data_IF_135069911176
#
_entry.id   IF_135069911176
#
_cell.length_a   1.000
_cell.length_b   1.000
_cell.length_c   1.000
_cell.angle_alpha   90.00
_cell.angle_beta   90.00
_cell.angle_gamma   90.00
#
_symmetry.space_group_name_H-M   'P 1'
#
loop_
_entity.id
_entity.type
_entity.pdbx_description
1 polymer ?
#
# COMPACT_ATOMS: atom_id res chain seq x y z
N UNK A 1 2.57 -7.03 -2.23
CA UNK A 1 1.54 -8.17 -3.51
C UNK A 1 1.02 -7.06 -4.46
N UNK A 2 1.14 -6.74 -5.62
CA UNK A 2 0.65 -6.06 -6.62
C UNK A 2 -1.17 -6.15 -6.47
N UNK A 3 -1.90 -4.59 -6.50
CA UNK A 3 -3.07 -4.80 -6.32
C UNK A 3 -3.91 -4.51 -7.54
N UNK A 4 -3.13 -3.56 -8.31
CA UNK A 4 -3.31 -3.42 -9.67
C UNK A 4 -2.84 -4.03 -10.84
N UNK A 5 -3.84 -4.26 -11.66
CA UNK A 5 -3.53 -4.55 -13.25
C UNK A 5 -2.06 -4.30 -13.64
N UNK A 6 -0.90 -5.52 -13.40
CA UNK A 6 0.57 -4.78 -14.26
C UNK A 6 1.21 -5.98 -15.10
N UNK A 7 1.68 -5.03 -16.30
CA UNK A 7 1.80 -6.07 -17.63
C UNK A 7 3.28 -6.18 -17.40
N UNK A 8 3.73 -7.71 -17.45
CA UNK A 8 4.97 -8.06 -17.85
C UNK A 8 5.31 -8.85 -18.86
N UNK A 9 6.07 -8.03 -20.13
CA UNK A 9 6.04 -8.59 -21.33
C UNK A 9 4.33 -8.76 -21.92
N UNK A 10 3.87 -9.77 -22.07
CA UNK A 10 2.37 -9.77 -22.71
C UNK A 10 1.56 -10.30 -21.76
N UNK A 11 2.30 -10.96 -20.46
CA UNK A 11 1.35 -11.01 -19.28
C UNK A 11 0.63 -9.89 -18.11
N UNK A 12 -0.56 -9.87 -18.22
CA UNK A 12 -1.32 -9.15 -16.57
C UNK A 12 -0.95 -9.63 -15.85
N UNK A 13 -0.75 -9.49 -14.28
CA UNK A 13 -0.43 -10.26 -13.11
C UNK A 13 -1.42 -8.89 -12.45
N UNK A 14 -2.13 -9.63 -11.48
CA UNK A 14 -2.70 -8.68 -10.60
C UNK A 14 -2.72 -10.01 -8.82
N UNK A 15 -3.25 -9.06 -7.75
CA UNK A 15 -3.23 -9.99 -6.70
C UNK A 15 -1.78 -10.97 -6.10
N UNK A 16 -0.48 -10.73 -7.02
CA UNK A 16 0.46 -11.71 -6.69
C UNK A 16 1.52 -11.12 -6.95
N UNK A 17 2.36 -11.56 -6.03
CA UNK A 17 3.57 -11.05 -5.52
C UNK A 17 4.63 -10.62 -6.99
N UNK A 18 5.17 -9.38 -6.68
CA UNK A 18 6.42 -8.96 -8.47
C UNK A 18 7.40 -9.50 -7.81
N UNK A 19 8.14 -11.10 -8.50
CA UNK A 19 9.21 -11.24 -8.70
C UNK A 19 9.10 -11.93 -9.71
N UNK A 20 10.25 -11.51 -10.56
CA UNK A 20 10.45 -11.81 -11.79
C UNK A 20 11.65 -11.83 -12.12
N UNK A 21 12.17 -13.49 -12.52
CA UNK A 21 13.09 -14.34 -12.53
C UNK A 21 13.70 -15.18 -11.33
N UNK A 22 14.88 -15.49 -10.69
CA UNK A 22 15.54 -16.12 -9.68
C UNK A 22 16.00 -17.41 -10.53
N UNK A 23 16.02 -17.49 -11.72
CA UNK A 23 16.80 -18.23 -12.85
C UNK A 23 17.09 -18.26 -14.07
N UNK A 24 18.08 -18.34 -14.62
CA UNK A 24 18.84 -17.89 -15.50
C UNK A 24 18.96 -19.12 -16.58
N UNK A 25 18.57 -18.95 -18.28
CA UNK A 25 19.07 -20.37 -18.99
C UNK A 25 20.71 -20.16 -18.94
N UNK A 26 20.88 -21.43 -18.96
CA UNK A 26 22.04 -22.57 -19.10
C UNK A 26 22.79 -22.24 -16.82
N UNK A 27 22.06 -22.53 -16.17
CA UNK A 27 22.06 -23.10 -15.24
C UNK A 27 23.12 -22.34 -13.83
N UNK A 28 24.12 -21.48 -14.18
CA UNK A 28 25.24 -21.33 -13.56
C UNK A 28 25.30 -19.84 -13.51
N UNK A 29 25.55 -19.06 -12.55
CA UNK A 29 25.84 -17.85 -12.33
C UNK A 29 25.60 -17.44 -10.59
N UNK A 30 24.58 -17.84 -9.72
CA UNK A 30 24.50 -17.26 -9.16
C UNK A 30 23.38 -18.55 -7.88
N UNK A 31 24.06 -19.09 -6.79
CA UNK A 31 23.23 -19.85 -5.50
C UNK A 31 21.69 -19.08 -5.62
N UNK A 32 21.44 -17.87 -5.21
CA UNK A 32 20.37 -17.18 -5.12
C UNK A 32 19.33 -16.54 -6.03
N UNK A 33 19.69 -16.77 -7.54
CA UNK A 33 19.09 -16.44 -8.52
C UNK A 33 19.37 -14.84 -9.23
N UNK A 34 18.90 -14.76 -10.26
CA UNK A 34 19.01 -13.14 -10.86
C UNK A 34 17.20 -12.62 -10.98
N UNK A 35 17.16 -11.55 -10.58
CA UNK A 35 16.04 -10.99 -10.80
C UNK A 35 15.80 -9.60 -11.23
N UNK A 36 14.96 -9.46 -12.23
CA UNK A 36 14.87 -8.02 -13.02
C UNK A 36 14.29 -7.29 -11.49
N UNK A 37 15.38 -6.02 -12.65
CA UNK A 37 15.54 -4.83 -11.11
C UNK A 37 14.22 -4.11 -10.86
N UNK A 38 13.25 -4.37 -11.34
CA UNK A 38 11.86 -4.14 -10.68
C UNK A 38 11.25 -4.78 -9.74
N UNK A 39 11.88 -6.16 -9.48
CA UNK A 39 11.40 -6.84 -8.42
C UNK A 39 11.38 -6.49 -7.27
N UNK A 40 9.92 -6.94 -6.18
CA UNK A 40 9.98 -6.40 -5.32
C UNK A 40 10.92 -7.21 -4.64
N UNK A 41 12.12 -6.39 -3.22
CA UNK A 41 13.20 -6.97 -2.75
C UNK A 41 13.09 -7.69 -1.41
N UNK A 42 12.48 -7.61 -0.94
CA UNK A 42 12.15 -8.43 0.51
C UNK A 42 11.41 -9.93 -0.30
N UNK A 43 10.40 -9.66 -0.57
CA UNK A 43 10.08 -10.98 -1.69
C UNK A 43 10.99 -11.99 -2.10
N UNK A 44 11.61 -10.94 -3.28
CA UNK A 44 12.85 -11.86 -3.94
C UNK A 44 13.69 -12.41 -3.20
N UNK A 45 14.29 -12.04 -1.64
CA UNK A 45 14.95 -12.57 -0.87
C UNK A 45 14.77 -14.08 -0.22
N UNK A 46 13.18 -13.40 0.30
CA UNK A 46 12.17 -15.08 0.40
C UNK A 46 12.54 -15.96 -0.79
N UNK A 47 12.27 -15.50 -2.05
CA UNK A 47 12.13 -16.57 -2.68
C UNK A 47 13.19 -17.11 -3.40
N UNK A 48 14.79 -15.99 -3.01
CA UNK A 48 15.81 -16.92 -2.97
C UNK A 48 16.23 -17.65 -2.05
N UNK A 49 15.35 -17.96 -0.85
CA UNK A 49 15.85 -18.60 0.87
C UNK A 49 16.99 -17.54 1.58
N UNK A 50 17.31 -16.24 0.80
CA UNK A 50 18.31 -15.45 2.36
C UNK A 50 17.65 -15.38 3.58
N UNK A 51 16.34 -14.66 3.26
CA UNK A 51 15.72 -14.69 4.82
C UNK A 51 14.53 -15.62 4.71
N UNK A 52 13.68 -15.54 5.89
CA UNK A 52 12.89 -15.82 6.26
C UNK A 52 11.51 -15.10 6.68
N UNK A 53 10.11 -15.93 6.22
CA UNK A 53 9.09 -14.61 6.34
C UNK A 53 9.16 -14.59 7.75
N UNK A 54 9.31 -15.34 9.39
CA UNK A 54 9.05 -15.51 10.40
C UNK A 54 10.00 -14.30 10.97
N UNK A 55 11.23 -14.15 10.45
CA UNK A 55 12.67 -13.27 11.24
C UNK A 55 12.74 -12.30 10.75
N UNK A 56 12.18 -12.34 8.94
CA UNK A 56 12.85 -11.04 8.11
C UNK A 56 15.06 -11.79 8.00
N UNK A 57 15.77 -10.34 7.92
CA UNK A 57 16.66 -10.37 7.94
C UNK A 57 17.62 -9.40 7.22
N UNK A 58 18.66 -9.38 6.65
CA UNK A 58 19.71 -8.92 5.99
C UNK A 58 20.30 -9.55 5.35
N UNK A 59 20.35 -8.63 3.89
CA UNK A 59 21.19 -9.28 2.62
C UNK A 59 21.77 -8.26 1.75
N UNK A 60 22.96 -9.05 1.16
CA UNK A 60 23.52 -7.15 0.29
C UNK A 60 22.67 -7.81 -1.07
N UNK A 61 22.33 -6.64 -1.48
CA UNK A 61 22.25 -6.59 -3.05
C UNK A 61 22.79 -6.53 -3.92
N UNK A 62 23.35 -7.19 -4.55
CA UNK A 62 24.47 -7.00 -5.65
C UNK A 62 23.70 -6.62 -7.28
N UNK A 63 23.81 -5.02 -7.85
CA UNK A 63 22.97 -4.80 -9.45
C UNK A 63 24.05 -5.91 -10.23
N UNK A 64 23.43 -6.63 -11.15
CA UNK A 64 24.26 -7.34 -12.51
C UNK A 64 24.05 -6.85 -13.68
N UNK A 65 23.63 -5.64 -14.03
CA UNK A 65 23.68 -4.81 -15.40
C UNK A 65 21.95 -5.45 -15.85
N UNK A 66 22.22 -5.45 -17.34
CA UNK A 66 21.54 -5.80 -18.67
C UNK A 66 21.54 -7.51 -18.24
N UNK A 67 20.35 -7.77 -17.70
CA UNK A 67 19.94 -9.17 -18.34
C UNK A 67 18.98 -9.79 -19.22
N UNK A 68 19.08 -11.16 -19.98
CA UNK A 68 17.59 -11.38 -20.26
C UNK A 68 17.14 -12.72 -20.06
N UNK A 69 15.73 -13.08 -20.65
CA UNK A 69 15.17 -14.22 -19.82
C UNK A 69 15.71 -15.10 -18.69
N UNK A 70 14.51 -14.25 -18.28
CA UNK A 70 14.32 -14.54 -16.79
C UNK A 70 13.43 -15.51 -16.61
N UNK A 71 13.74 -16.55 -16.12
CA UNK A 71 13.22 -17.79 -15.97
C UNK A 71 12.12 -17.96 -14.84
N UNK A 72 11.11 -18.60 -15.24
CA UNK A 72 9.90 -18.75 -14.05
C UNK A 72 10.40 -19.81 -13.31
N UNK A 73 10.59 -19.68 -11.76
CA UNK A 73 11.12 -20.87 -11.02
C UNK A 73 9.93 -20.76 -9.63
N UNK A 74 9.66 -21.95 -8.89
CA UNK A 74 9.27 -21.82 -8.13
C UNK A 74 9.89 -22.49 -6.50
N UNK A 75 10.53 -21.29 -5.58
CA UNK A 75 11.14 -21.44 -4.79
C UNK A 75 10.90 -20.66 -3.20
N UNK A 76 10.89 -21.41 -2.07
CA UNK A 76 10.47 -20.70 -0.70
C UNK A 76 9.07 -20.89 -0.74
N UNK A 77 7.77 -21.67 -1.59
CA UNK A 77 6.52 -21.06 -1.12
C UNK A 77 5.83 -19.83 -2.24
N UNK A 78 6.98 -19.01 -3.08
CA UNK A 78 6.86 -17.84 -4.33
C UNK A 78 6.78 -18.73 -5.46
N UNK A 79 6.26 -18.55 -6.23
CA UNK A 79 6.55 -18.58 -8.05
C UNK A 79 6.46 -17.41 -8.15
N UNK A 80 7.91 -17.04 -8.99
CA UNK A 80 8.40 -15.66 -9.65
C UNK A 80 7.61 -15.73 -10.84
N UNK A 81 7.86 -14.86 -11.46
CA UNK A 81 7.15 -14.76 -13.22
C UNK A 81 8.71 -14.68 -14.10
N UNK A 82 8.47 -14.94 -15.29
CA UNK A 82 9.03 -15.48 -16.43
C UNK A 82 9.48 -14.04 -17.57
N UNK A 83 10.10 -13.60 -17.73
CA UNK A 83 10.44 -12.26 -19.08
C UNK A 83 11.40 -13.16 -19.90
N UNK A 84 10.71 -13.57 -21.48
CA UNK A 84 11.23 -13.72 -22.37
C UNK A 84 12.26 -12.37 -22.99
N UNK A 85 12.60 -11.36 -22.83
CA UNK A 85 13.42 -10.40 -22.84
C UNK A 85 14.40 -9.93 -22.48
N UNK A 86 14.97 -8.47 -22.94
CA UNK A 86 16.26 -8.24 -22.23
C UNK A 86 15.10 -6.95 -20.99
N UNK A 87 16.13 -6.95 -20.53
CA UNK A 87 15.80 -5.78 -19.03
C UNK A 87 17.02 -4.82 -18.59
N UNK A 88 16.88 -3.62 -19.14
CA UNK A 88 18.21 -2.81 -18.51
C UNK A 88 19.09 -2.90 -16.86
N UNK A 89 18.44 -3.26 -16.02
CA UNK A 89 19.15 -3.65 -14.72
C UNK A 89 18.00 -4.72 -14.07
N UNK A 90 19.34 -5.71 -13.66
CA UNK A 90 18.84 -6.79 -12.81
C UNK A 90 20.01 -6.69 -11.60
N UNK A 91 19.28 -7.41 -10.50
CA UNK A 91 19.79 -7.93 -9.06
C UNK A 91 20.60 -9.21 -8.88
N UNK A 92 20.84 -9.99 -7.99
CA UNK A 92 21.27 -11.11 -7.31
C UNK A 92 21.63 -10.49 -5.58
N UNK A 93 21.46 -11.64 -4.81
CA UNK A 93 22.37 -11.35 -3.17
C UNK A 93 23.40 -12.43 -3.27
N UNK A 94 24.01 -11.52 -2.55
CA UNK A 94 25.52 -12.02 -1.70
C UNK A 94 25.36 -13.33 -1.20
N UNK A 95 25.80 -14.08 -0.90
CA UNK A 95 25.86 -15.10 0.05
C UNK A 95 26.94 -15.35 1.15
N UNK A 96 27.95 -14.14 0.55
CA UNK A 96 29.65 -14.07 1.66
C UNK A 96 28.99 -13.30 2.90
N UNK A 97 27.76 -12.60 2.85
CA UNK A 97 28.08 -11.65 3.72
C UNK A 97 27.29 -11.42 5.21
N UNK A 98 27.21 -13.16 5.25
CA UNK A 98 26.14 -13.49 6.48
C UNK A 98 26.71 -14.21 7.44
N UNK A 99 28.10 -14.60 7.16
CA UNK A 99 28.65 -16.19 7.75
C UNK A 99 30.16 -15.82 8.05
N UNK A 100 31.09 -15.30 7.52
CA UNK A 100 32.69 -14.90 7.74
C UNK A 100 33.26 -13.67 8.33
N UNK A 101 32.70 -12.50 7.94
CA UNK A 101 33.25 -11.74 8.91
C UNK A 101 32.31 -10.74 9.35
N UNK A 102 32.20 -10.90 11.05
CA UNK A 102 31.28 -10.24 12.13
C UNK A 102 29.67 -9.72 11.63
N UNK A 103 29.47 -11.23 10.86
CA UNK A 103 27.89 -11.42 10.36
C UNK A 103 26.65 -10.02 10.75
N UNK A 104 26.08 -9.83 9.72
CA UNK A 104 25.13 -8.04 9.97
C UNK A 104 24.03 -9.13 10.37
N UNK A 105 24.25 -8.93 12.22
CA UNK A 105 22.86 -9.56 13.39
C UNK A 105 21.68 -8.82 12.74
N UNK A 106 21.22 -8.35 12.01
CA UNK A 106 19.63 -7.57 11.65
C UNK A 106 18.56 -8.80 11.85
N UNK A 107 18.40 -9.30 13.02
CA UNK A 107 16.98 -10.20 13.56
C UNK A 107 16.21 -8.80 13.53
N UNK A 108 15.26 -9.55 12.89
CA UNK A 108 13.52 -8.54 13.26
C UNK A 108 13.66 -8.71 15.12
N UNK A 109 13.61 -7.57 15.62
CA UNK A 109 13.60 -7.58 17.27
C UNK A 109 12.18 -6.88 17.49
N UNK A 110 10.70 -6.37 16.49
CA UNK A 110 10.02 -6.16 16.85
C UNK A 110 8.77 -6.91 17.56
N UNK A 111 8.95 -8.16 17.63
CA UNK A 111 8.38 -9.34 18.19
C UNK A 111 8.56 -8.54 19.45
N UNK A 112 10.29 -9.06 19.81
CA UNK A 112 10.65 -9.01 21.27
C UNK A 112 9.98 -7.81 21.95
N UNK A 113 10.22 -6.76 21.42
CA UNK A 113 9.92 -5.28 21.51
C UNK A 113 8.63 -5.23 21.89
N UNK A 114 7.64 -6.00 20.80
CA UNK A 114 6.19 -5.67 21.33
C UNK A 114 6.15 -6.50 22.10
N UNK A 115 6.49 -7.60 22.79
CA UNK A 115 6.35 -8.32 23.76
C UNK A 115 6.77 -7.90 25.27
N UNK A 116 7.45 -7.19 25.07
CA UNK A 116 7.97 -6.30 26.38
C UNK A 116 7.42 -5.38 26.51
N UNK A 117 6.78 -4.63 25.35
CA UNK A 117 5.89 -3.24 25.82
C UNK A 117 4.32 -4.23 26.32
N UNK A 118 3.56 -5.19 25.59
CA UNK A 118 2.70 -5.91 26.10
C UNK A 118 2.94 -6.08 27.65
N UNK A 119 3.56 -6.85 28.05
CA UNK A 119 4.13 -7.04 29.66
C UNK A 119 4.01 -6.16 30.63
N UNK A 120 4.50 -4.90 29.95
CA UNK A 120 5.04 -3.45 30.74
C UNK A 120 3.09 -3.00 31.23
N UNK A 121 3.00 -2.67 29.34
CA UNK A 121 1.77 -2.28 29.37
C UNK A 121 0.53 -2.91 30.21
N UNK A 122 0.55 -4.24 30.33
CA UNK A 122 -0.71 -5.21 31.28
C UNK A 122 -0.04 -4.98 32.79
N UNK A 123 0.97 -4.88 33.09
CA UNK A 123 1.17 -4.71 34.64
C UNK A 123 0.56 -3.03 35.02
N UNK A 124 1.08 -1.97 33.89
CA UNK A 124 0.34 -0.89 34.28
C UNK A 124 -0.97 -0.66 34.50
N UNK A 125 -1.87 -1.51 33.45
CA UNK A 125 -2.68 -1.42 33.52
C UNK A 125 -3.69 -2.16 34.73
N UNK A 126 -3.00 -3.12 35.41
CA UNK A 126 -3.55 -3.48 36.61
C UNK A 126 -3.17 -2.69 37.92
N UNK A 127 -2.17 -2.12 37.84
CA UNK A 127 -1.98 -1.37 39.29
C UNK A 127 -2.18 0.13 38.72
N UNK A 128 -2.33 0.90 38.18
CA UNK A 128 -3.18 2.57 37.73
C UNK A 128 -4.55 2.47 37.96
N UNK A 129 -5.11 2.65 39.01
CA UNK A 129 -6.38 3.07 39.01
C UNK A 129 -7.12 4.38 38.58
N UNK A 130 -5.89 5.19 38.44
CA UNK A 130 -6.19 6.76 37.65
C UNK A 130 -6.88 6.66 36.54
N UNK A 131 -7.96 6.76 35.56
CA UNK A 131 -8.38 6.44 34.14
C UNK A 131 -7.49 7.41 33.41
N UNK A 132 -6.85 8.99 33.79
CA UNK A 132 -6.51 10.01 33.15
C UNK A 132 -4.88 9.00 33.16
N UNK A 133 -4.16 8.49 34.06
CA UNK A 133 -2.54 8.16 33.73
C UNK A 133 -2.48 6.72 33.46
N UNK A 134 -3.87 5.76 33.38
CA UNK A 134 -4.01 4.79 32.30
C UNK A 134 -3.80 4.94 30.81
N UNK A 135 -4.69 6.23 30.91
CA UNK A 135 -5.19 6.06 29.30
C UNK A 135 -3.44 7.20 28.97
N UNK A 136 -3.07 7.93 29.39
CA UNK A 136 -1.95 8.72 28.57
C UNK A 136 -1.01 7.76 28.42
N UNK A 137 -0.46 6.52 29.47
CA UNK A 137 0.77 5.62 29.71
C UNK A 137 0.11 4.85 28.59
N UNK A 138 -0.44 4.29 28.36
CA UNK A 138 -1.21 3.41 27.56
C UNK A 138 -1.12 4.20 25.95
N UNK A 139 -1.21 4.83 25.72
CA UNK A 139 -1.58 6.29 24.68
C UNK A 139 0.16 6.69 23.96
N UNK A 140 0.76 6.63 25.28
CA UNK A 140 2.36 6.70 24.95
C UNK A 140 3.19 5.75 24.39
N UNK A 141 2.81 4.68 25.24
CA UNK A 141 3.77 3.04 24.59
C UNK A 141 3.49 2.92 23.68
N UNK A 142 2.10 2.86 23.18
CA UNK A 142 1.03 2.12 22.25
C UNK A 142 1.64 3.01 21.08
N UNK A 143 1.90 4.40 21.44
CA UNK A 143 2.20 5.32 20.53
C UNK A 143 3.45 4.90 19.70
N UNK A 144 4.38 5.30 20.27
CA UNK A 144 5.70 4.32 20.15
C UNK A 144 6.60 3.30 19.60
N UNK A 145 5.62 2.68 20.34
CA UNK A 145 5.81 0.98 19.74
C UNK A 145 5.21 1.56 18.76
N UNK A 146 4.22 1.54 18.17
CA UNK A 146 4.15 1.44 16.64
C UNK A 146 5.08 2.57 15.58
N UNK A 147 5.49 3.79 16.06
CA UNK A 147 5.99 4.70 15.47
C UNK A 147 7.33 4.37 15.50
N UNK A 148 8.24 3.90 16.34
CA UNK A 148 9.72 3.35 16.33
C UNK A 148 10.17 1.51 16.36
N UNK A 149 8.84 0.72 16.04
CA UNK A 149 9.08 -0.76 15.92
C UNK A 149 8.09 -1.33 15.45
N UNK A 150 6.64 -1.57 15.63
CA UNK A 150 5.92 -2.43 15.19
C UNK A 150 5.72 -1.96 13.89
N UNK A 151 4.96 -0.67 13.18
CA UNK A 151 4.58 -0.65 12.02
C UNK A 151 4.81 1.49 11.81
N UNK A 152 6.48 1.53 11.71
CA UNK A 152 7.56 2.72 11.46
C UNK A 152 7.44 3.14 10.41
N UNK A 153 6.85 4.78 10.20
CA UNK A 153 7.16 5.54 8.91
C UNK A 153 7.77 4.85 8.01
N UNK A 154 8.16 5.16 7.06
CA UNK A 154 9.55 4.88 6.10
C UNK A 154 10.50 5.78 6.06
N UNK A 155 11.48 5.91 6.31
CA UNK A 155 12.39 6.87 6.27
C UNK A 155 13.96 6.34 6.35
N UNK A 156 14.81 7.13 5.80
CA UNK A 156 16.27 6.90 5.11
C UNK A 156 17.64 6.34 6.41
N UNK A 157 17.08 6.40 7.56
CA UNK A 157 17.83 6.17 8.93
C UNK A 157 17.06 6.57 9.99
N UNK A 158 17.38 6.04 10.92
CA UNK A 158 16.79 5.66 12.47
C UNK A 158 16.76 7.44 13.11
N UNK A 159 17.30 8.36 12.81
CA UNK A 159 17.22 9.26 13.11
C UNK A 159 16.01 10.70 12.66
N UNK A 160 16.25 10.15 11.43
CA UNK A 160 14.90 10.56 10.88
C UNK A 160 13.65 10.09 11.29
N UNK A 161 13.47 8.42 11.61
CA UNK A 161 12.40 8.03 11.92
C UNK A 161 11.98 8.60 13.50
N UNK A 162 13.06 8.81 13.81
CA UNK A 162 12.80 9.30 15.45
C UNK A 162 12.39 10.58 15.35
N UNK A 163 12.89 11.77 14.60
CA UNK A 163 12.62 13.24 14.09
C UNK A 163 11.07 12.82 13.26
N UNK A 164 10.24 11.99 12.71
CA UNK A 164 8.84 11.73 12.31
C UNK A 164 8.38 11.43 13.39
N UNK A 165 8.50 10.64 14.40
CA UNK A 165 7.70 9.80 15.43
C UNK A 165 7.15 11.46 16.06
N UNK A 166 8.33 12.21 17.06
CA UNK A 166 8.86 12.86 18.05
C UNK A 166 7.67 13.93 17.42
N UNK A 167 7.32 14.44 15.94
CA UNK A 167 6.94 15.81 15.26
C UNK A 167 5.65 15.38 14.98
N UNK A 168 5.33 14.02 14.73
CA UNK A 168 3.72 13.70 14.93
C UNK A 168 3.28 13.64 16.23
N UNK A 169 4.09 13.66 17.15
CA UNK A 169 3.77 12.77 18.72
C UNK A 169 2.84 14.07 18.85
N UNK A 170 3.09 15.41 19.05
CA UNK A 170 2.28 16.06 19.86
C UNK A 170 1.25 16.95 19.43
N UNK A 171 0.81 16.55 18.28
CA UNK A 171 -0.15 17.11 17.88
C UNK A 171 -1.43 15.85 18.19
N UNK A 172 -0.61 14.23 18.31
CA UNK A 172 -1.67 13.49 17.95
C UNK A 172 -2.06 13.02 19.45
N UNK A 173 -1.11 13.08 20.65
CA UNK A 173 -1.26 13.48 21.82
C UNK A 173 -2.05 14.62 22.79
N UNK A 174 -2.63 15.72 21.91
CA UNK A 174 -3.32 16.44 21.84
C UNK A 174 -4.66 15.91 21.58
N UNK A 175 -4.95 15.62 20.14
CA UNK A 175 -6.09 14.72 19.91
C UNK A 175 -6.48 13.69 20.87
N UNK A 176 -5.54 13.11 21.33
CA UNK A 176 -5.74 11.71 21.81
C UNK A 176 -6.00 12.18 23.66
N UNK A 177 -6.08 13.64 24.08
CA UNK A 177 -6.48 14.57 25.44
C UNK A 177 -7.99 14.35 24.90
N UNK A 178 -7.99 15.00 23.88
CA UNK A 178 -9.85 15.54 23.54
C UNK A 178 -10.57 14.06 23.58
N UNK A 179 -9.64 12.79 22.94
CA UNK A 179 -10.44 11.87 22.67
C UNK A 179 -10.84 11.15 24.05
N UNK A 180 -9.64 11.00 25.08
CA UNK A 180 -9.86 10.73 26.62
C UNK A 180 -11.09 11.62 27.01
N UNK A 181 -11.18 12.84 27.48
CA UNK A 181 -11.80 13.73 27.42
C UNK A 181 -12.91 13.40 27.37
N UNK A 182 -14.03 13.27 26.17
CA UNK A 182 -14.85 13.65 25.55
C UNK A 182 -15.94 12.10 25.27
N UNK A 183 -14.76 11.02 24.92
CA UNK A 183 -15.47 9.70 24.77
C UNK A 183 -14.66 8.40 25.41
N UNK A 184 -13.39 8.40 26.14
CA UNK A 184 -12.86 7.13 26.47
C UNK A 184 -12.79 7.19 28.22
N UNK A 185 -12.79 8.70 28.72
CA UNK A 185 -12.89 8.68 29.95
C UNK A 185 -14.18 8.47 30.79
N UNK A 186 -15.29 8.04 30.30
CA UNK A 186 -16.93 7.63 30.76
C UNK A 186 -16.68 6.47 30.81
N UNK A 187 -15.93 5.69 29.71
CA UNK A 187 -15.52 4.31 30.20
C UNK A 187 -14.68 3.63 31.05
N UNK A 188 -13.72 4.57 31.34
CA UNK A 188 -12.74 4.49 32.33
C UNK A 188 -13.34 4.74 33.96
N UNK A 189 -14.74 6.14 33.74
CA UNK A 189 -14.62 6.39 34.83
C UNK A 189 -14.86 5.47 36.15
N UNK A 190 -14.12 5.55 37.41
CA UNK A 190 -14.45 4.44 38.63
C UNK A 190 -14.63 3.23 38.36
N UNK A 191 -13.38 2.13 37.59
CA UNK A 191 -13.78 1.01 37.11
C UNK A 191 -13.12 0.49 37.74
N UNK A 192 -13.24 -0.26 39.14
CA UNK A 192 -12.33 -0.90 39.93
C UNK A 192 -11.92 -2.83 39.28
N UNK A 193 -12.71 -2.81 38.14
CA UNK A 193 -12.40 -4.28 37.25
C UNK A 193 -11.16 -3.62 36.64
N UNK A 194 -9.89 -4.35 37.27
CA UNK A 194 -8.90 -3.82 36.16
C UNK A 194 -8.32 -4.97 35.93
N UNK A 195 -8.88 -6.13 35.55
CA UNK A 195 -9.15 -7.51 34.31
C UNK A 195 -9.50 -7.11 33.47
N UNK A 196 -10.77 -6.58 33.63
CA UNK A 196 -11.94 -6.29 32.40
C UNK A 196 -10.77 -4.83 31.94
N UNK A 197 -10.17 -3.90 32.30
CA UNK A 197 -9.85 -3.22 32.03
C UNK A 197 -8.86 -3.58 30.68
N UNK A 198 -7.88 -4.52 31.40
CA UNK A 198 -6.39 -4.78 30.82
C UNK A 198 -6.73 -6.05 29.89
N UNK A 199 -7.96 -6.51 29.74
CA UNK A 199 -8.50 -7.62 28.35
C UNK A 199 -9.35 -6.78 27.81
N UNK A 200 -9.94 -6.16 28.20
CA UNK A 200 -11.17 -5.54 26.87
C UNK A 200 -10.55 -4.07 27.03
N UNK A 201 -9.72 -3.29 27.31
CA UNK A 201 -9.43 -2.17 26.85
C UNK A 201 -8.12 -2.03 26.33
N UNK A 202 -7.64 -2.98 26.89
CA UNK A 202 -6.06 -2.80 26.17
C UNK A 202 -5.29 -3.58 25.68
N UNK A 203 -6.07 -4.70 25.55
CA UNK A 203 -5.88 -5.94 24.62
C UNK A 203 -6.33 -5.67 23.48
N UNK A 204 -7.84 -4.95 22.85
CA UNK A 204 -8.24 -4.49 21.61
C UNK A 204 -7.73 -3.17 21.16
N UNK A 205 -7.11 -2.45 22.32
CA UNK A 205 -5.71 -1.26 22.03
C UNK A 205 -4.67 -1.80 21.13
N UNK A 206 -4.25 -3.15 21.45
CA UNK A 206 -2.75 -3.39 20.68
C UNK A 206 -3.08 -4.04 19.64
N UNK A 207 -4.75 -4.99 19.52
CA UNK A 207 -4.99 -4.96 18.01
C UNK A 207 -5.68 -3.77 17.26
N UNK A 208 -5.44 -3.06 17.63
CA UNK A 208 -6.01 -2.16 16.76
C UNK A 208 -4.58 -1.12 16.25
N UNK A 209 -3.69 -0.98 17.30
CA UNK A 209 -2.30 -0.42 17.10
C UNK A 209 -1.57 -1.57 16.13
N UNK A 210 -1.44 -2.42 15.74
CA UNK A 210 -0.69 -3.45 15.10
C UNK A 210 -1.92 -3.52 13.85
N UNK A 211 -2.75 -3.01 13.32
CA UNK A 211 -3.55 -3.03 12.14
C UNK A 211 -3.26 -3.89 10.92
N UNK A 212 -1.62 -3.80 10.63
CA UNK A 212 -1.07 -4.41 9.28
C UNK A 212 -0.65 -5.87 10.38
N UNK A 213 -0.85 -6.09 10.85
CA UNK A 213 -0.88 -7.86 11.57
C UNK A 213 -1.79 -8.22 11.63
N UNK A 214 -3.26 -7.50 11.84
CA UNK A 214 -4.84 -8.11 12.04
C UNK A 214 -5.37 -7.43 11.46
N UNK A 215 -6.18 -6.59 10.92
CA UNK A 215 -7.15 -6.24 9.96
C UNK A 215 -6.62 -6.10 8.19
N UNK A 216 -4.95 -5.84 8.39
CA UNK A 216 -4.97 -6.01 7.18
C UNK A 216 -5.02 -7.20 6.06
N UNK A 217 -4.90 -8.25 6.96
CA UNK A 217 -4.80 -9.66 6.65
C UNK A 217 -6.48 -10.00 5.94
N UNK A 218 -7.65 -8.78 6.40
CA UNK A 218 -8.63 -9.58 6.24
C UNK A 218 -8.40 -9.00 4.71
N UNK A 219 -9.30 -10.02 3.46
CA UNK A 219 -9.09 -9.61 1.96
C UNK A 219 -9.85 -9.21 1.14
N UNK A 220 -9.93 -7.57 2.11
CA UNK A 220 -10.68 -6.44 1.71
C UNK A 220 -10.02 -5.00 1.69
N UNK A 221 -8.78 -5.31 -0.27
CA UNK A 221 -8.14 -3.91 -0.08
C UNK A 221 -8.67 -2.51 -0.70
N UNK A 222 -9.95 -2.94 -1.56
CA UNK A 222 -10.62 -1.59 -1.80
C UNK A 222 -12.32 -2.29 -1.51
N UNK A 223 -13.10 -1.10 -1.21
CA UNK A 223 -14.60 -1.28 -1.71
C UNK A 223 -14.74 -0.85 -3.07
N UNK A 224 -13.92 -1.16 -3.76
CA UNK A 224 -14.41 -0.86 -5.35
C UNK A 224 -15.37 -2.52 -5.68
N UNK A 225 -16.06 -2.05 -6.68
CA UNK A 225 -16.74 -3.70 -7.18
C UNK A 225 -16.43 -4.56 -8.00
N UNK A 226 -14.85 -4.18 -8.71
CA UNK A 226 -14.02 -4.85 -9.14
C UNK A 226 -13.55 -5.84 -8.32
N UNK A 227 -12.56 -4.36 -7.14
CA UNK A 227 -12.23 -5.30 -6.07
C UNK A 227 -12.78 -6.15 -5.40
N UNK A 228 -14.07 -6.19 -4.90
CA UNK A 228 -14.71 -7.06 -4.51
C UNK A 228 -14.44 -8.49 -5.33
N UNK A 229 -15.11 -8.53 -6.64
CA UNK A 229 -14.92 -9.72 -7.38
C UNK A 229 -14.06 -10.28 -7.41
N UNK A 230 -12.95 -9.52 -7.91
CA UNK A 230 -11.65 -10.13 -7.78
C UNK A 230 -10.79 -10.33 -6.43
N UNK A 231 -10.43 -10.35 -5.47
CA UNK A 231 -10.11 -10.72 -4.45
C UNK A 231 -11.06 -11.46 -3.91
N UNK A 232 -9.79 -13.02 -3.73
CA UNK A 232 -10.98 -14.47 -3.20
C UNK A 232 -11.06 -14.47 -1.35
N UNK A 233 -12.44 -14.04 -1.71
CA UNK A 233 -12.59 -14.31 0.21
C UNK A 233 -13.51 -12.85 0.28
N UNK A 234 -13.27 -11.60 -0.19
CA UNK A 234 -13.73 -10.71 -0.27
C UNK A 234 -15.10 -10.32 0.16
N UNK A 235 -16.29 -11.25 -0.84
CA UNK A 235 -17.85 -10.53 -0.49
C UNK A 235 -17.68 -11.29 0.90
N UNK A 236 -17.51 -12.78 1.19
CA UNK A 236 -18.08 -13.31 2.49
C UNK A 236 -17.19 -12.16 3.91
N UNK A 237 -16.25 -11.71 3.95
CA UNK A 237 -15.38 -11.05 4.57
C UNK A 237 -16.38 -10.24 5.01
N UNK A 238 -17.33 -9.15 4.00
CA UNK A 238 -17.74 -7.93 3.50
C UNK A 238 -18.75 -7.74 4.13
N UNK A 239 -19.26 -9.27 4.23
CA UNK A 239 -20.47 -9.61 4.71
C UNK A 239 -20.59 -9.36 6.13
N UNK A 240 -19.65 -10.29 6.73
CA UNK A 240 -19.44 -10.37 8.25
C UNK A 240 -19.13 -9.25 8.58
N UNK A 241 -18.84 -8.52 8.41
CA UNK A 241 -17.78 -6.77 8.94
C UNK A 241 -19.20 -6.21 8.84
N UNK A 242 -19.93 -6.24 7.70
CA UNK A 242 -21.24 -5.14 7.79
C UNK A 242 -21.87 -5.90 9.25
N UNK A 243 -22.69 -7.33 8.97
CA UNK A 243 -23.70 -7.94 9.99
C UNK A 243 -22.87 -7.35 11.41
N UNK A 244 -21.59 -7.22 11.57
CA UNK A 244 -20.86 -7.09 13.00
C UNK A 244 -21.10 -5.39 13.02
N UNK A 245 -21.03 -4.69 12.13
CA UNK A 245 -20.89 -3.48 12.18
C UNK A 245 -22.34 -2.85 12.80
N UNK A 246 -23.20 -3.28 12.17
CA UNK A 246 -24.85 -3.39 12.38
C UNK A 246 -24.98 -3.95 13.34
N UNK A 247 -24.75 -5.21 13.65
CA UNK A 247 -25.42 -5.02 15.36
C UNK A 247 -24.42 -4.40 16.45
N UNK A 248 -23.48 -3.66 15.99
CA UNK A 248 -22.76 -2.83 17.24
C UNK A 248 -23.32 -1.42 17.29
N UNK A 249 -23.73 -1.10 16.26
CA UNK A 249 -24.98 0.08 16.18
C UNK A 249 -26.14 -0.09 16.80
N UNK A 250 -26.39 -1.09 16.23
CA UNK A 250 -28.03 -1.27 17.29
C UNK A 250 -27.80 -1.10 18.49
N UNK A 251 -26.69 -2.26 18.99
CA UNK A 251 -27.11 -2.25 20.69
C UNK A 251 -26.29 -0.58 20.87
N UNK A 252 -24.88 -0.32 20.46
CA UNK A 252 -25.32 0.52 21.02
C UNK A 252 -25.84 2.08 21.22
N UNK A 253 -26.81 1.87 20.30
CA UNK A 253 -27.86 2.85 19.81
C UNK A 253 -28.87 2.41 21.27
N UNK A 254 -29.61 1.19 21.59
CA UNK A 254 -30.10 0.78 22.62
C UNK A 254 -29.76 1.22 23.95
N UNK A 255 -28.48 0.80 24.34
CA UNK A 255 -27.76 1.35 25.25
C UNK A 255 -27.30 3.03 25.59
N UNK A 256 -27.49 3.59 24.61
CA UNK A 256 -28.06 5.15 24.65
C UNK A 256 -28.85 5.34 25.08
N UNK A 257 -29.92 4.64 24.51
CA UNK A 257 -31.56 5.32 24.25
C UNK A 257 -31.85 4.83 25.83
N UNK A 258 -31.16 3.66 26.42
CA UNK A 258 -31.26 3.69 27.63
C UNK A 258 -30.66 4.88 29.03
N UNK A 259 -29.72 4.94 28.56
CA UNK A 259 -28.86 5.79 29.39
C UNK A 259 -29.85 7.31 29.32
N UNK A 260 -30.76 7.96 28.09
CA UNK A 260 -31.65 8.53 27.67
C UNK A 260 -30.71 10.01 27.37
N UNK A 261 -29.74 9.17 26.64
CA UNK A 261 -28.39 10.74 25.89
C UNK A 261 -28.57 10.21 24.31
N UNK A 262 -29.38 9.22 23.78
CA UNK A 262 -29.48 9.00 22.35
C UNK A 262 -29.83 9.92 21.57
N UNK A 263 -30.59 11.48 21.81
CA UNK A 263 -30.92 12.64 21.32
C UNK A 263 -29.89 13.19 20.71
N UNK A 264 -28.71 13.42 21.88
CA UNK A 264 -27.38 14.38 22.51
C UNK A 264 -26.45 13.18 21.06
N UNK A 265 -26.53 12.14 21.23
CA UNK A 265 -25.64 11.03 20.38
C UNK A 265 -25.86 11.76 18.91
N UNK A 266 -27.55 11.24 18.34
CA UNK A 266 -27.82 11.43 16.82
C UNK A 266 -27.32 12.87 16.74
N UNK A 267 -27.51 14.02 17.69
CA UNK A 267 -27.10 15.21 16.94
C UNK A 267 -25.82 15.29 16.68
N UNK A 268 -24.50 14.80 17.74
CA UNK A 268 -23.14 14.74 17.54
C UNK A 268 -22.95 13.88 16.17
N UNK A 269 -23.60 12.64 16.11
CA UNK A 269 -23.59 11.82 14.72
C UNK A 269 -24.18 12.67 13.26
N UNK A 270 -25.08 13.48 13.32
CA UNK A 270 -26.11 14.57 12.40
C UNK A 270 -24.66 15.40 12.04
N UNK A 271 -23.78 15.95 12.88
CA UNK A 271 -23.11 17.69 12.41
C UNK A 271 -21.94 16.48 11.73
N UNK A 272 -21.28 14.94 12.66
CA UNK A 272 -20.13 14.64 11.50
C UNK A 272 -20.93 14.06 10.10
N UNK A 273 -22.06 13.44 10.29
CA UNK A 273 -22.16 13.68 8.78
C UNK A 273 -22.60 14.16 7.79
N UNK A 274 -23.16 15.69 8.26
CA UNK A 274 -23.28 16.86 8.07
C UNK A 274 -21.83 17.13 7.43
N UNK A 275 -20.49 17.37 8.08
CA UNK A 275 -19.47 17.70 7.73
C UNK A 275 -18.74 16.69 6.49
N UNK A 276 -18.65 15.32 6.73
CA UNK A 276 -18.29 14.49 5.93
C UNK A 276 -19.11 14.78 4.49
N UNK A 277 -20.52 14.88 4.71
CA UNK A 277 -21.37 15.32 2.95
C UNK A 277 -20.93 16.85 2.74
N UNK A 278 -20.40 17.78 3.20
CA UNK A 278 -19.83 18.95 2.91
C UNK A 278 -18.69 18.61 2.24
N UNK A 279 -17.74 18.14 2.64
CA UNK A 279 -16.23 17.62 2.12
C UNK A 279 -16.31 17.19 0.58
N UNK A 280 -18.01 15.58 0.61
CA UNK A 280 -18.12 14.91 -0.40
C UNK A 280 -18.42 16.28 -1.85
N UNK A 281 -18.64 17.68 -1.36
CA UNK A 281 -19.36 18.74 -2.73
C UNK A 281 -17.90 18.98 -3.17
N UNK A 282 -16.76 19.04 -1.93
CA UNK A 282 -15.68 19.57 -3.00
C UNK A 282 -15.29 19.32 -4.01
N UNK A 283 -14.63 20.15 -5.20
CA UNK A 283 -14.52 19.82 -6.60
C UNK A 283 -13.03 19.27 -6.75
N UNK A 284 -13.39 18.12 -7.40
CA UNK A 284 -12.06 17.64 -7.96
C UNK A 284 -11.03 16.94 -7.01
N UNK A 285 -11.84 16.47 -5.99
CA UNK A 285 -11.30 16.04 -4.59
C UNK A 285 -12.05 14.68 -4.02
N UNK A 286 -11.51 13.34 -4.01
CA UNK A 286 -12.80 12.76 -3.33
C UNK A 286 -11.96 12.09 -1.85
N UNK A 287 -12.99 11.51 -1.74
CA UNK A 287 -13.25 11.26 -0.38
C UNK A 287 -12.40 9.55 0.20
N UNK A 288 -11.50 10.15 0.99
CA UNK A 288 -10.40 8.77 1.50
C UNK A 288 -10.44 8.48 3.16
N UNK A 289 -11.41 7.94 3.45
CA UNK A 289 -11.58 7.64 5.14
C UNK A 289 -10.28 6.80 5.67
N UNK A 290 -9.40 7.01 5.86
CA UNK A 290 -8.03 6.43 6.24
C UNK A 290 -8.86 5.88 7.85
N UNK A 291 -8.50 4.92 8.30
CA UNK A 291 -8.52 3.96 9.76
C UNK A 291 -8.96 5.04 11.01
N UNK A 292 -7.92 6.12 11.00
CA UNK A 292 -7.90 6.84 11.96
C UNK A 292 -9.25 7.59 12.19
N UNK A 293 -9.65 8.14 10.96
CA UNK A 293 -10.97 9.38 10.71
C UNK A 293 -12.25 8.04 11.00
N UNK A 294 -11.89 7.18 11.14
CA UNK A 294 -12.77 5.95 11.10
C UNK A 294 -12.89 6.26 12.90
N UNK A 295 -11.99 5.78 13.41
CA UNK A 295 -11.75 6.07 14.84
C UNK A 295 -12.46 7.56 15.33
N UNK A 296 -11.84 8.49 14.52
CA UNK A 296 -12.93 9.58 14.94
C UNK A 296 -14.34 9.77 15.32
N UNK A 297 -14.59 8.92 14.07
CA UNK A 297 -15.98 8.84 13.67
C UNK A 297 -16.72 8.08 14.53
N UNK A 298 -16.15 7.05 15.00
CA UNK A 298 -16.80 5.85 15.69
C UNK A 298 -16.52 5.89 17.67
N UNK A 299 -15.35 6.73 18.13
CA UNK A 299 -15.11 6.75 19.36
C UNK A 299 -16.38 7.62 20.34
N UNK A 300 -17.50 8.45 19.69
CA UNK A 300 -17.99 9.12 20.39
C UNK A 300 -19.16 7.82 20.98
N UNK A 301 -19.60 7.24 20.12
CA UNK A 301 -20.76 5.65 20.10
C UNK A 301 -20.33 4.97 21.41
N UNK A 302 -18.80 4.55 21.54
CA UNK A 302 -18.14 4.06 22.67
C UNK A 302 -18.13 4.91 24.14
N UNK A 303 -18.49 6.24 24.39
CA UNK A 303 -19.05 6.57 25.40
C UNK A 303 -19.80 5.97 26.51
N UNK A 304 -19.87 5.10 26.90
CA UNK A 304 -20.95 4.58 27.34
C UNK A 304 -19.92 3.58 28.61
N UNK A 305 -20.54 3.13 29.84
CA UNK A 305 -20.54 2.15 30.82
C UNK A 305 -20.36 0.87 30.76
N UNK A 306 -19.74 -0.22 29.30
CA UNK A 306 -20.56 -1.48 28.92
C UNK A 306 -19.34 -1.82 28.39
N UNK A 307 -19.29 -3.44 28.98
CA UNK A 307 -18.43 -4.03 28.67
C UNK A 307 -17.47 -4.33 27.34
N UNK A 308 -19.19 -3.84 26.54
CA UNK A 308 -18.50 -3.74 24.79
C UNK A 308 -18.02 -2.53 24.48
N UNK A 309 -18.33 -1.15 25.30
CA UNK A 309 -17.89 -0.24 24.87
C UNK A 309 -16.56 -0.18 25.41
N UNK A 310 -16.15 -0.71 26.42
CA UNK A 310 -14.46 -0.59 26.67
C UNK A 310 -13.43 -1.56 25.42
N UNK A 311 -14.24 -2.71 24.69
CA UNK A 311 -13.82 -3.04 23.97
C UNK A 311 -13.91 -2.23 22.73
N UNK A 312 -14.65 -1.76 22.35
CA UNK A 312 -14.74 -0.76 20.89
C UNK A 312 -13.89 0.40 21.32
N UNK A 313 -13.78 1.02 22.11
CA UNK A 313 -13.35 2.31 22.92
C UNK A 313 -11.31 1.74 22.78
N UNK A 314 -11.32 0.71 23.01
CA UNK A 314 -9.67 0.44 22.85
C UNK A 314 -9.15 0.14 21.67
N UNK A 315 -10.14 -0.50 20.89
CA UNK A 315 -9.81 -1.52 19.47
C UNK A 315 -9.55 0.28 18.71
N UNK A 316 -10.33 1.27 18.78
CA UNK A 316 -10.80 2.36 18.03
C UNK A 316 -9.12 3.87 18.61
N UNK A 317 -8.79 3.27 19.84
CA UNK A 317 -7.84 3.94 20.29
C UNK A 317 -6.46 3.64 19.50
N UNK A 318 -6.84 2.13 19.46
CA UNK A 318 -5.33 1.53 18.79
C UNK A 318 -5.18 2.13 17.30
N UNK A 319 -6.48 1.72 16.29
CA UNK A 319 -6.68 1.93 15.13
C UNK A 319 -6.09 3.58 15.09
N UNK A 320 -6.83 4.65 15.89
CA UNK A 320 -6.18 6.12 15.95
C UNK A 320 -4.35 6.25 15.99
N UNK A 321 -4.25 5.81 16.73
CA UNK A 321 -3.03 5.56 16.81
C UNK A 321 -1.97 5.45 15.74
N UNK A 322 -2.39 3.67 15.40
CA UNK A 322 -1.59 3.23 14.43
C UNK A 322 -1.40 4.18 13.14
N UNK A 323 -2.61 4.71 12.92
CA UNK A 323 -3.16 5.23 11.57
C UNK A 323 -2.14 6.83 11.82
N UNK A 324 -2.03 7.60 12.86
CA UNK A 324 -1.45 8.39 12.98
C UNK A 324 0.26 8.39 13.13
N UNK A 325 0.37 7.64 13.80
CA UNK A 325 1.97 7.15 14.07
C UNK A 325 2.73 6.44 12.51
N UNK A 326 2.04 5.89 12.13
CA UNK A 326 3.27 5.57 10.47
C UNK A 326 2.44 5.98 9.04
N UNK A 327 0.98 7.14 9.59
CA UNK A 327 0.82 7.62 7.76
C UNK A 327 0.63 8.89 8.14
N UNK A 328 0.63 9.69 9.35
CA UNK A 328 0.32 11.11 9.78
C UNK A 328 -1.23 11.51 10.19
N UNK A 329 -1.39 12.71 9.70
CA UNK A 329 -2.46 13.42 9.41
C UNK A 329 -2.61 13.58 8.14
N UNK A 330 -3.33 11.97 7.52
CA UNK A 330 -2.98 12.40 6.37
C UNK A 330 -4.53 12.96 5.95
N UNK A 331 -4.66 13.82 4.84
CA UNK A 331 -6.39 14.29 4.21
C UNK A 331 -7.02 13.31 4.15
N UNK A 332 -8.54 13.71 4.69
CA UNK A 332 -8.98 13.27 4.41
C UNK A 332 -10.28 13.47 2.61
N UNK A 333 -9.73 14.59 1.99
CA UNK A 333 -9.62 14.51 0.94
C UNK A 333 -8.45 14.86 0.02
N UNK A 334 -8.38 13.78 -0.93
CA UNK A 334 -7.07 13.72 -1.85
C UNK A 334 -7.57 13.56 -3.31
N UNK A 335 -6.97 14.43 -3.85
CA UNK A 335 -6.52 14.45 -5.71
C UNK A 335 -6.87 12.87 -5.68
N UNK A 336 -7.61 13.15 -7.33
CA UNK A 336 -7.79 11.55 -8.05
C UNK A 336 -6.20 10.93 -8.00
N UNK A 337 -5.26 11.82 -8.48
CA UNK A 337 -3.85 11.28 -8.66
C UNK A 337 -3.09 10.80 -7.07
N UNK A 338 -3.26 11.37 -6.17
CA UNK A 338 -2.73 10.65 -5.26
C UNK A 338 -3.83 9.58 -4.62
N UNK A 339 -5.03 9.01 -5.34
CA UNK A 339 -5.44 8.04 -4.76
C UNK A 339 -5.47 6.83 -5.64
N UNK A 340 -5.12 6.77 -7.05
CA UNK A 340 -4.35 5.70 -7.79
C UNK A 340 -3.88 5.10 -7.66
N UNK A 341 -2.62 5.54 -6.37
CA UNK A 341 -1.60 4.05 -5.92
C UNK A 341 -1.11 3.42 -7.09
N UNK A 342 -0.72 3.86 -8.32
CA UNK A 342 -0.68 2.91 -9.19
C UNK A 342 -1.72 2.26 -10.29
N UNK A 343 -3.13 2.96 -9.41
CA UNK A 343 -4.09 2.04 -10.73
C UNK A 343 -4.16 2.80 -11.73
N UNK A 344 -5.43 2.33 -13.05
CA UNK A 344 -5.31 2.35 -14.13
C UNK A 344 -6.06 4.14 -14.21
N UNK A 345 -5.87 4.94 -14.43
CA UNK A 345 -6.66 5.91 -14.78
C UNK A 345 -8.18 5.88 -15.43
N UNK A 346 -8.32 4.92 -16.44
CA UNK A 346 -9.40 4.88 -17.17
C UNK A 346 -9.50 5.90 -18.79
N UNK A 347 -8.12 6.30 -18.84
CA UNK A 347 -8.07 7.77 -19.62
C UNK A 347 -8.03 6.95 -21.03
N UNK A 348 -7.81 7.91 -21.78
CA UNK A 348 -8.10 7.34 -23.24
C UNK A 348 -6.76 7.01 -23.97
N UNK A 349 -7.01 5.93 -24.42
CA UNK A 349 -5.56 5.47 -24.66
C UNK A 349 -5.00 6.37 -26.19
N UNK A 350 -3.63 5.87 -26.69
CA UNK A 350 -3.45 6.04 -27.75
C UNK A 350 -4.06 5.09 -29.26
N UNK A 351 -4.01 5.70 -29.60
CA UNK A 351 -4.49 4.78 -31.26
C UNK A 351 -3.29 5.39 -32.04
N UNK A 352 -2.94 3.88 -31.80
CA UNK A 352 -1.38 3.32 -32.74
C UNK A 352 -1.80 2.80 -34.19
N UNK A 353 -1.24 3.34 -35.37
CA UNK A 353 -1.31 2.69 -36.28
C UNK A 353 -0.19 2.08 -36.57
N UNK A 354 -0.46 0.89 -37.79
CA UNK A 354 0.35 -0.20 -37.90
C UNK A 354 1.94 0.28 -38.45
N UNK A 355 2.94 -0.03 -37.39
CA UNK A 355 4.68 0.30 -37.81
C UNK A 355 5.21 0.26 -39.39
N UNK A 356 5.73 0.92 -39.76
CA UNK A 356 6.52 0.61 -40.66
C UNK A 356 7.72 -0.02 -40.24
N UNK A 357 7.44 -1.61 -40.54
CA UNK A 357 8.59 -2.92 -40.40
C UNK A 357 9.60 -2.54 -41.40
N UNK A 358 10.69 -2.23 -40.99
CA UNK A 358 11.64 -2.14 -42.00
C UNK A 358 12.68 -2.91 -42.57
N UNK A 359 12.66 -3.61 -41.33
CA UNK A 359 13.53 -4.82 -40.74
C UNK A 359 13.33 -5.91 -39.75
N UNK A 360 13.52 -6.92 -39.47
CA UNK A 360 13.77 -7.58 -38.44
C UNK A 360 14.06 -6.88 -36.99
N UNK A 361 15.11 -6.09 -37.16
CA UNK A 361 15.61 -4.73 -36.52
C UNK A 361 15.37 -3.84 -36.50
N UNK A 362 14.26 -3.24 -37.36
CA UNK A 362 14.36 -1.85 -37.20
C UNK A 362 12.75 -1.55 -37.51
N UNK A 363 12.25 -0.94 -36.64
CA UNK A 363 10.58 -0.75 -36.70
C UNK A 363 10.25 0.78 -36.31
N UNK A 364 9.61 1.76 -37.41
CA UNK A 364 9.40 2.67 -37.16
C UNK A 364 7.92 3.24 -36.63
N UNK A 365 7.53 4.09 -36.18
CA UNK A 365 5.92 4.23 -35.51
C UNK A 365 5.66 5.83 -35.85
N UNK A 366 4.99 5.97 -36.82
CA UNK A 366 4.46 7.22 -37.08
C UNK A 366 3.28 7.91 -36.58
N UNK A 367 2.88 8.64 -35.40
CA UNK A 367 1.87 9.48 -34.96
C UNK A 367 0.80 9.97 -35.54
N UNK A 368 -0.42 10.17 -34.84
CA UNK A 368 -1.35 11.07 -35.80
C UNK A 368 -0.92 12.06 -35.31
N UNK A 369 -1.03 13.09 -36.29
CA UNK A 369 -1.04 14.72 -36.15
C UNK A 369 -2.32 15.10 -35.40
N UNK A 370 -3.66 14.67 -35.12
CA UNK A 370 -4.16 15.02 -34.28
C UNK A 370 -4.20 14.22 -33.46
N UNK A 371 -3.44 13.89 -32.37
CA UNK A 371 -3.78 13.34 -31.36
C UNK A 371 -5.27 13.47 -30.49
N UNK A 372 -6.02 13.43 -29.76
CA UNK A 372 -6.92 13.58 -28.69
C UNK A 372 -6.79 15.31 -28.12
N UNK A 373 -7.74 15.92 -28.43
CA UNK A 373 -7.64 17.64 -28.30
C UNK A 373 -6.78 17.72 -26.49
N UNK A 374 -7.14 16.70 -25.59
CA UNK A 374 -6.35 16.99 -24.49
C UNK A 374 -4.75 16.16 -24.32
N UNK A 375 -4.68 15.59 -25.06
CA UNK A 375 -3.08 15.04 -24.85
C UNK A 375 -2.12 15.91 -25.66
N UNK A 376 -0.93 16.25 -24.85
CA UNK A 376 0.39 17.03 -25.18
C UNK A 376 1.51 16.64 -25.60
N UNK A 377 1.33 14.90 -25.48
CA UNK A 377 2.33 14.38 -26.48
C UNK A 377 2.37 12.66 -26.62
N UNK A 378 3.26 11.98 -26.70
CA UNK A 378 3.39 10.45 -26.85
C UNK A 378 4.33 10.04 -26.09
N UNK A 379 4.49 8.92 -24.96
CA UNK A 379 5.30 7.98 -24.38
C UNK A 379 5.47 6.81 -24.93
N UNK A 380 6.31 5.91 -25.02
CA UNK A 380 6.93 4.47 -25.54
C UNK A 380 7.54 3.59 -24.79
N UNK A 381 6.79 2.90 -24.03
CA UNK A 381 7.50 1.74 -23.45
C UNK A 381 8.14 0.83 -24.06
N UNK A 382 9.21 0.44 -23.88
CA UNK A 382 9.68 -1.21 -24.62
C UNK A 382 10.14 -2.02 -23.87
N UNK A 383 9.62 -3.24 -23.25
CA UNK A 383 9.69 -3.93 -22.20
C UNK A 383 10.13 -3.27 -20.75
N UNK A 384 8.91 -2.77 -20.53
CA UNK A 384 8.11 -1.85 -19.42
C UNK A 384 9.64 -0.88 -19.58
N UNK A 385 10.78 -0.19 -19.69
CA UNK A 385 11.04 0.97 -20.16
C UNK A 385 10.45 1.68 -20.94
N UNK A 386 10.79 3.02 -20.40
CA UNK A 386 10.17 4.42 -21.16
C UNK A 386 11.41 4.71 -21.85
N UNK A 387 11.34 4.55 -23.59
CA UNK A 387 12.78 4.67 -24.35
C UNK A 387 12.53 5.95 -25.26
N UNK A 388 10.82 6.42 -25.62
CA UNK A 388 10.79 7.39 -26.42
C UNK A 388 9.64 8.19 -25.41
N UNK A 389 9.88 9.53 -25.25
CA UNK A 389 8.66 10.71 -25.08
C UNK A 389 8.97 11.57 -26.17
N UNK A 390 7.78 12.35 -27.02
CA UNK A 390 7.61 13.13 -27.79
C UNK A 390 6.31 14.14 -27.25
N UNK A 391 6.74 15.16 -27.24
CA UNK A 391 5.81 16.78 -27.55
C UNK A 391 4.73 17.02 -27.97
N UNK A 392 3.74 17.55 -28.42
CA UNK A 392 3.24 17.71 -29.37
C UNK A 392 3.78 19.34 -30.04
N UNK A 393 4.25 19.39 -31.21
CA UNK A 393 4.72 20.66 -31.53
C UNK A 393 3.06 21.49 -32.21
N UNK A 394 3.83 22.79 -32.08
CA UNK A 394 2.72 23.61 -32.28
C UNK A 394 2.12 23.76 -33.72
N UNK A 395 2.26 22.42 -34.43
CA UNK A 395 1.65 22.32 -36.11
C UNK A 395 1.07 20.96 -35.60
N UNK A 396 0.69 20.57 -34.50
CA UNK A 396 0.26 19.83 -34.16
C UNK A 396 0.75 17.78 -34.13
N UNK A 397 2.31 18.43 -34.99
CA UNK A 397 2.63 16.61 -35.15
C UNK A 397 3.31 16.68 -33.56
N UNK A 398 3.90 15.14 -33.71
CA UNK A 398 4.63 14.69 -33.00
C UNK A 398 5.71 13.80 -33.46
N UNK A 399 6.74 14.07 -32.72
CA UNK A 399 8.25 13.22 -33.66
C UNK A 399 7.98 11.66 -33.67
N UNK A 400 8.10 11.04 -34.65
CA UNK A 400 8.39 9.65 -34.96
C UNK A 400 9.33 9.18 -34.22
N UNK A 401 8.89 7.87 -33.68
CA UNK A 401 9.44 6.99 -33.06
C UNK A 401 10.60 6.39 -33.92
N UNK A 402 11.97 5.93 -34.13
CA UNK A 402 12.56 5.16 -34.69
C UNK A 402 13.04 3.97 -33.68
N UNK A 403 13.30 2.72 -33.52
CA UNK A 403 13.78 2.19 -32.49
C UNK A 403 14.47 0.55 -33.29
N UNK A 404 15.83 0.65 -33.08
CA UNK A 404 16.17 -0.65 -33.39
C UNK A 404 16.62 -1.70 -32.49
N UNK A 405 16.00 -2.72 -32.72
CA UNK A 405 16.00 -4.24 -31.70
C UNK A 405 17.24 -4.67 -30.98
N UNK A 406 17.16 -4.77 -29.53
CA UNK A 406 18.73 -4.15 -28.92
C UNK A 406 19.21 -6.30 -29.34
N UNK A 407 18.55 -6.94 -28.98
CA UNK A 407 18.93 -8.40 -29.26
C UNK A 407 17.88 -9.08 -30.12
N UNK A 408 18.55 -9.87 -31.06
CA UNK A 408 17.93 -10.57 -32.29
C UNK A 408 16.97 -11.39 -31.78
N UNK A 409 17.30 -12.38 -31.21
CA UNK A 409 16.64 -13.61 -30.70
C UNK A 409 15.78 -13.40 -29.68
N UNK A 410 14.90 -12.22 -28.96
CA UNK A 410 14.20 -11.97 -28.29
C UNK A 410 13.26 -11.20 -28.71
N UNK A 411 11.98 -11.34 -28.52
CA UNK A 411 11.11 -10.25 -28.22
C UNK A 411 10.83 -9.21 -27.96
N UNK A 412 9.99 -7.89 -28.17
CA UNK A 412 9.91 -6.98 -27.53
C UNK A 412 8.65 -6.73 -27.29
N UNK A 413 8.51 -5.96 -26.44
CA UNK A 413 7.05 -5.66 -25.73
C UNK A 413 6.72 -3.97 -25.97
N UNK A 414 5.79 -3.35 -26.48
CA UNK A 414 5.66 -2.28 -27.06
C UNK A 414 4.65 -1.63 -25.98
N UNK A 415 4.61 -0.61 -25.46
CA UNK A 415 3.17 0.47 -24.81
C UNK A 415 3.17 1.52 -25.09
N UNK A 416 1.78 2.22 -25.12
CA UNK A 416 2.23 3.33 -25.57
C UNK A 416 1.17 4.76 -24.49
N UNK A 417 1.45 5.19 -24.47
CA UNK A 417 0.42 6.44 -23.20
C UNK A 417 0.36 7.71 -23.72
N UNK A 418 -0.45 8.61 -23.52
CA UNK A 418 -0.27 9.80 -23.78
C UNK A 418 0.51 10.73 -22.43
N UNK A 419 0.90 12.02 -23.09
CA UNK A 419 1.48 12.67 -21.92
C UNK A 419 0.50 14.18 -21.91
N UNK A 420 0.58 14.26 -20.47
CA UNK A 420 -0.16 15.57 -20.05
C UNK A 420 0.67 16.63 -19.45
N UNK A 421 1.04 18.03 -19.79
CA UNK A 421 1.43 19.01 -18.78
C UNK A 421 0.27 20.00 -18.57
N UNK A 422 0.38 20.03 -16.85
CA UNK A 422 -0.22 21.26 -16.70
C UNK A 422 0.20 22.58 -16.87
N UNK A 423 -0.57 23.66 -16.07
CA UNK A 423 -0.41 24.78 -16.44
C UNK A 423 0.92 25.36 -15.26
N UNK A 424 1.65 24.81 -14.56
CA UNK A 424 2.81 24.55 -13.78
C UNK A 424 3.89 24.18 -13.82
N UNK A 425 3.85 23.51 -15.33
CA UNK A 425 4.73 22.44 -16.14
C UNK A 425 5.27 20.91 -15.25
N UNK A 426 3.98 20.82 -14.11
CA UNK A 426 4.02 19.22 -14.26
C UNK A 426 3.90 18.24 -15.43
N UNK A 427 4.51 17.43 -15.59
CA UNK A 427 4.27 16.25 -16.62
C UNK A 427 3.62 15.15 -15.76
N UNK A 428 2.36 14.70 -16.15
CA UNK A 428 2.12 13.29 -16.02
C UNK A 428 2.13 12.42 -17.00
N UNK A 429 1.75 11.16 -16.89
CA UNK A 429 1.19 10.16 -17.68
C UNK A 429 -0.05 9.57 -18.07
N UNK A 430 -0.69 9.26 -18.89
CA UNK A 430 -1.97 8.66 -18.95
C UNK A 430 -1.78 7.42 -19.32
N UNK A 431 -2.97 6.27 -19.11
CA UNK A 431 -3.03 4.86 -18.96
C UNK A 431 -2.16 4.45 -20.51
N UNK A 432 -0.98 3.21 -20.10
CA UNK A 432 -0.29 2.69 -21.37
C UNK A 432 -1.45 1.70 -21.95
N UNK A 433 -1.72 1.54 -23.25
CA UNK A 433 -2.09 0.64 -23.99
C UNK A 433 -1.43 -0.70 -23.62
N UNK A 434 -2.04 -2.13 -23.60
CA UNK A 434 -1.94 -3.39 -23.32
C UNK A 434 -0.45 -3.65 -24.51
N UNK A 435 0.27 -4.43 -23.74
CA UNK A 435 1.66 -4.51 -24.69
C UNK A 435 1.02 -5.15 -26.03
N UNK A 436 1.65 -4.50 -27.16
CA UNK A 436 2.25 -4.77 -28.81
C UNK A 436 3.35 -6.03 -28.17
N UNK A 437 2.98 -7.10 -29.16
CA UNK A 437 4.48 -7.87 -29.13
C UNK A 437 5.10 -7.71 -30.44
N UNK A 438 6.71 -7.04 -30.84
CA UNK A 438 7.09 -7.50 -32.13
C UNK A 438 8.28 -8.93 -31.71
N UNK A 439 7.71 -9.80 -32.31
CA UNK A 439 8.67 -11.31 -32.42
C UNK A 439 9.75 -11.18 -33.10
N UNK A 440 10.30 -12.29 -32.86
CA UNK A 440 11.81 -12.31 -33.19
C UNK A 440 12.18 -12.49 -34.57
N UNK A 441 11.03 -13.54 -34.86
CA UNK A 441 11.06 -13.33 -36.71
C UNK A 441 10.54 -11.57 -37.56
N UNK A 442 10.67 -10.84 -36.76
CA UNK A 442 10.51 -9.48 -37.09
C UNK A 442 8.48 -9.23 -37.58
N UNK A 443 7.79 -10.17 -37.13
CA UNK A 443 6.35 -9.61 -37.24
C UNK A 443 5.96 -9.16 -36.38
N UNK A 444 5.02 -8.17 -36.53
CA UNK A 444 4.49 -7.31 -35.51
C UNK A 444 3.27 -7.53 -35.44
N UNK A 445 3.22 -8.62 -33.92
CA UNK A 445 1.59 -9.09 -33.37
C UNK A 445 1.10 -7.71 -32.82
N UNK A 446 -0.31 -7.76 -32.96
CA UNK A 446 -0.93 -6.70 -32.21
C UNK A 446 -2.08 -7.48 -31.45
N UNK A 447 -1.26 -7.78 -30.45
CA UNK A 447 -2.44 -8.93 -29.24
C UNK A 447 -3.21 -7.66 -28.93
N UNK A 448 -4.44 -7.27 -29.88
CA UNK A 448 -5.45 -6.09 -29.34
C UNK A 448 -5.55 -4.61 -30.34
N UNK A 449 -6.64 -4.72 -30.53
CA UNK A 449 -7.46 -3.07 -30.78
C UNK A 449 -8.57 -3.24 -30.39
N UNK A 450 -9.00 -2.84 -28.52
CA UNK A 450 -9.77 -1.83 -28.71
C UNK A 450 -9.95 -1.92 -27.19
#
# INVERSE_FOLDING_TARGET
MILEPYFIGPQEINYRTLVIGGELEGGHESSYGVYRGDSAICPAALHAGLISDAKGGCGVLRRTGEQSNFLSVEKNGISSIAFPSNFPLSFTFDGEGSAEDGGLDCQDIRWPLFAFSVVVSALLSLFIASPAAFYASMFFIVYFQVALSSDPPYSSNYYELVSIALGRFLPCAFVGFALYYFCVRHTLKDLDAHWDKTILWLGPCWVGALNNDTFDKIPISRLTPHDIQQQPGAIPALIIIVALLCGIVITQAIAFRNEGRLPKMLAIYGVLAAAVLALLVVPHMNLRIHHYILSLLFLPGTALQTRPSLLYSGLLVGLFINGIARWGFDSILQTPAALLDGAQLGSALPQISAPLVVSAQEIVFTFLKNLTNEADGISVLVNDVERFHAFRSGDGSVESFNWTRRRAEEPEYFRFGYIKVNAQGGVWYEDFTKPAVWDVDGSWNRSAPS
#
